data_IF_457184778031
#
_entry.id   IF_457184778031
#
_cell.length_a   1.000
_cell.length_b   1.000
_cell.length_c   1.000
_cell.angle_alpha   90.00
_cell.angle_beta   90.00
_cell.angle_gamma   90.00
#
_symmetry.space_group_name_H-M   'P 1'
#
loop_
_entity.id
_entity.type
_entity.pdbx_description
1 polymer ?
#
# COMPACT_ATOMS: atom_id res chain seq x y z
N UNK A 1 -18.23 54.43 3.87
CA UNK A 1 -16.74 53.50 4.09
C UNK A 1 -17.30 52.60 3.88
N UNK A 2 -17.51 51.59 2.60
CA UNK A 2 -17.50 50.53 2.37
C UNK A 2 -16.41 49.58 2.87
N UNK A 3 -17.05 49.02 3.96
CA UNK A 3 -15.71 47.69 4.49
C UNK A 3 -15.32 46.55 3.38
N UNK A 4 -14.65 46.62 2.48
CA UNK A 4 -14.07 46.09 1.72
C UNK A 4 -13.62 44.57 2.58
N UNK A 5 -14.12 43.86 2.89
CA UNK A 5 -14.29 42.30 3.46
C UNK A 5 -13.57 41.73 2.33
N UNK A 6 -12.23 41.67 1.89
CA UNK A 6 -11.83 40.93 0.83
C UNK A 6 -12.62 39.67 0.45
N UNK A 7 -13.09 39.52 -0.15
CA UNK A 7 -14.27 38.27 -0.55
C UNK A 7 -13.23 36.50 -0.17
N UNK A 8 -13.35 36.46 1.11
CA UNK A 8 -12.58 34.84 1.64
C UNK A 8 -13.43 34.02 0.52
N UNK A 9 -12.41 32.60 0.26
CA UNK A 9 -13.02 31.98 -0.62
C UNK A 9 -13.94 31.44 -0.96
N UNK A 10 -14.56 30.99 -1.73
CA UNK A 10 -15.95 29.99 -2.04
C UNK A 10 -16.22 29.09 -0.70
N UNK A 11 -17.22 29.08 -0.16
CA UNK A 11 -17.36 27.66 0.96
C UNK A 11 -17.27 26.50 0.02
N UNK A 12 -17.41 26.02 -0.99
CA UNK A 12 -16.91 24.91 -1.78
C UNK A 12 -15.86 24.56 -1.86
N UNK A 13 -14.93 25.42 -1.85
CA UNK A 13 -13.17 25.70 -2.81
C UNK A 13 -12.56 25.79 -1.06
N UNK A 14 -13.02 26.13 0.11
CA UNK A 14 -12.41 25.63 1.46
C UNK A 14 -12.84 24.46 1.70
N UNK A 15 -14.11 24.28 1.84
CA UNK A 15 -14.26 22.73 1.93
C UNK A 15 -13.30 21.63 1.40
N UNK A 16 -13.14 22.02 0.03
CA UNK A 16 -12.37 21.34 -1.05
C UNK A 16 -10.75 21.03 -0.41
N UNK A 17 -10.47 22.28 -0.28
CA UNK A 17 -9.12 22.79 0.19
C UNK A 17 -8.52 21.70 2.10
N UNK A 18 -9.91 21.79 2.65
CA UNK A 18 -9.60 21.06 3.87
C UNK A 18 -10.31 19.61 3.78
N UNK A 19 -10.92 19.40 3.00
CA UNK A 19 -11.09 17.60 2.24
C UNK A 19 -9.36 17.27 1.76
N UNK A 20 -8.29 18.10 1.04
CA UNK A 20 -7.35 17.78 0.43
C UNK A 20 -6.35 17.69 1.67
N UNK A 21 -6.45 18.58 2.91
CA UNK A 21 -5.40 18.65 3.42
C UNK A 21 -5.57 17.75 4.34
N UNK A 22 -7.16 16.96 4.85
CA UNK A 22 -7.08 15.68 5.84
C UNK A 22 -6.91 14.49 5.10
N UNK A 23 -6.94 14.39 3.09
CA UNK A 23 -6.26 13.30 3.05
C UNK A 23 -4.90 13.19 2.81
N UNK A 24 -4.37 14.46 2.93
CA UNK A 24 -2.83 13.97 2.59
C UNK A 24 -2.19 13.91 4.30
N UNK A 25 -2.43 14.67 5.45
CA UNK A 25 -2.81 14.48 6.95
C UNK A 25 -2.59 13.30 7.11
N UNK A 26 -3.72 12.36 6.85
CA UNK A 26 -3.65 10.72 7.10
C UNK A 26 -2.94 9.96 6.95
N UNK A 27 -2.21 10.50 5.52
CA UNK A 27 -1.28 9.64 4.49
C UNK A 27 -0.04 10.25 5.49
N UNK A 28 0.50 10.80 5.67
CA UNK A 28 1.66 11.72 6.47
C UNK A 28 1.46 10.86 8.18
N UNK A 29 0.62 11.17 8.85
CA UNK A 29 0.64 9.60 9.87
C UNK A 29 0.18 8.54 9.76
N UNK A 30 0.23 8.07 8.79
CA UNK A 30 0.03 6.52 8.00
C UNK A 30 1.67 5.91 7.93
N UNK A 31 2.14 7.50 7.45
CA UNK A 31 4.10 6.75 7.12
C UNK A 31 4.35 6.86 8.74
N UNK A 32 4.07 8.02 9.20
CA UNK A 32 4.99 7.95 10.83
C UNK A 32 4.46 6.57 11.65
N UNK A 33 3.22 6.51 11.63
CA UNK A 33 3.15 5.60 12.54
C UNK A 33 3.66 3.67 12.18
N UNK A 34 4.17 4.19 10.76
CA UNK A 34 4.84 2.63 10.12
C UNK A 34 6.05 2.70 10.27
N UNK A 35 6.90 4.13 10.03
CA UNK A 35 8.05 4.57 10.51
C UNK A 35 8.64 4.73 12.00
N UNK A 36 7.91 5.07 12.65
CA UNK A 36 7.97 5.04 14.06
C UNK A 36 8.59 3.66 14.50
N UNK A 37 9.84 3.92 15.41
CA UNK A 37 10.28 3.01 16.29
C UNK A 37 9.75 2.72 17.64
N UNK A 38 9.34 3.93 18.00
CA UNK A 38 8.89 3.95 19.15
C UNK A 38 7.58 3.64 19.14
N UNK A 39 7.33 2.40 20.10
CA UNK A 39 5.69 2.03 20.65
C UNK A 39 4.46 2.88 21.09
N UNK A 40 4.78 3.75 21.68
CA UNK A 40 4.30 5.06 22.19
C UNK A 40 3.85 5.61 20.98
N UNK A 41 4.97 6.42 20.90
CA UNK A 41 4.20 7.69 18.94
C UNK A 41 4.19 7.09 17.65
N UNK A 42 4.46 5.47 17.74
CA UNK A 42 3.23 4.18 16.62
C UNK A 42 1.65 4.69 16.88
N UNK A 43 1.29 4.35 18.52
CA UNK A 43 -0.03 4.31 18.32
C UNK A 43 -0.53 6.18 18.92
N UNK A 44 0.41 7.13 18.86
CA UNK A 44 -0.38 8.64 18.56
C UNK A 44 -0.67 9.27 17.35
N UNK A 45 0.37 8.52 16.69
CA UNK A 45 0.18 8.45 15.08
C UNK A 45 -1.23 7.88 14.10
N UNK A 46 -1.22 6.60 15.44
CA UNK A 46 -2.54 5.45 14.60
C UNK A 46 -3.53 5.96 14.89
N UNK A 47 -3.69 7.03 16.58
CA UNK A 47 -5.36 7.14 16.77
C UNK A 47 -5.73 8.48 15.67
N UNK A 48 -4.16 9.29 15.69
CA UNK A 48 -4.27 10.95 14.94
C UNK A 48 -4.86 10.02 13.29
N UNK A 49 -4.47 9.07 12.80
CA UNK A 49 -5.06 8.64 11.58
C UNK A 49 -5.80 8.34 11.41
N UNK A 50 -6.81 7.68 12.83
CA UNK A 50 -8.18 6.99 12.84
C UNK A 50 -9.17 8.48 12.99
N UNK A 51 -8.54 9.07 13.94
CA UNK A 51 -9.08 10.43 13.93
C UNK A 51 -9.33 11.22 12.81
N UNK A 52 -8.85 11.27 11.79
CA UNK A 52 -8.35 12.49 10.90
C UNK A 52 -9.58 11.58 9.42
N UNK A 53 -9.17 10.09 9.75
CA UNK A 53 -9.82 9.39 8.33
C UNK A 53 -11.48 9.52 8.67
N UNK A 54 -11.92 9.62 10.20
CA UNK A 54 -13.34 10.12 10.72
C UNK A 54 -13.61 11.40 10.28
N UNK A 55 -13.25 12.34 10.45
CA UNK A 55 -13.34 13.81 9.82
C UNK A 55 -13.08 14.01 8.36
N UNK A 56 -12.60 13.47 7.96
CA UNK A 56 -12.62 13.16 6.31
C UNK A 56 -13.91 12.52 6.03
N UNK A 57 -14.68 11.33 6.22
CA UNK A 57 -15.95 10.80 6.22
C UNK A 57 -17.07 11.76 6.56
N UNK A 58 -17.16 12.24 7.28
CA UNK A 58 -17.82 13.89 8.17
C UNK A 58 -17.79 14.57 6.95
N UNK A 59 -17.04 15.29 6.44
CA UNK A 59 -16.90 16.24 5.92
C UNK A 59 -17.11 16.05 4.38
N UNK A 60 -16.81 15.03 3.66
CA UNK A 60 -16.99 14.10 2.93
C UNK A 60 -18.69 13.72 2.43
N UNK A 61 -19.30 13.47 3.86
CA UNK A 61 -20.78 13.59 3.53
C UNK A 61 -21.73 14.77 3.75
N UNK A 62 -20.84 15.59 4.73
CA UNK A 62 -21.50 17.04 4.34
C UNK A 62 -21.49 17.82 3.01
N UNK A 63 -20.30 17.15 2.27
CA UNK A 63 -20.27 18.22 0.93
C UNK A 63 -20.75 17.71 -0.13
N UNK A 64 -20.94 16.00 0.43
CA UNK A 64 -22.57 15.17 -0.58
C UNK A 64 -23.57 15.69 -0.79
N UNK A 65 -24.37 16.15 0.70
CA UNK A 65 -25.27 16.13 1.11
C UNK A 65 -25.65 17.61 0.41
N UNK A 66 -25.16 18.29 0.57
CA UNK A 66 -25.00 19.88 -0.10
C UNK A 66 -24.72 20.00 -1.15
N UNK A 67 -24.62 19.18 -2.41
CA UNK A 67 -24.03 18.86 -3.40
C UNK A 67 -22.76 19.58 -3.85
N UNK A 68 -22.29 19.97 -2.92
CA UNK A 68 -20.92 20.63 -3.32
C UNK A 68 -19.68 19.67 -3.36
N UNK A 69 -19.47 18.40 -3.26
CA UNK A 69 -18.92 17.81 -3.81
C UNK A 69 -19.10 16.50 -5.24
N UNK A 70 -18.15 16.34 -6.48
CA UNK A 70 -18.55 15.97 -7.64
C UNK A 70 -17.54 14.95 -7.31
N UNK A 71 -17.70 13.55 -7.59
CA UNK A 71 -17.05 12.11 -7.46
C UNK A 71 -16.48 12.41 -8.50
N UNK A 72 -14.92 12.21 -8.94
CA UNK A 72 -14.29 12.02 -10.22
C UNK A 72 -14.68 11.26 -11.15
N UNK A 73 -15.18 11.32 -12.29
CA UNK A 73 -15.91 10.70 -13.48
C UNK A 73 -15.24 9.25 -13.49
N UNK A 74 -15.52 8.11 -13.48
CA UNK A 74 -15.01 6.88 -13.94
C UNK A 74 -14.08 6.55 -14.67
N UNK A 75 -13.04 6.04 -14.58
CA UNK A 75 -11.88 6.30 -15.48
C UNK A 75 -12.40 5.43 -16.71
N UNK A 76 -12.15 6.50 -17.86
CA UNK A 76 -12.08 6.30 -19.10
C UNK A 76 -11.67 4.36 -19.38
N UNK A 77 -12.53 3.91 -19.97
CA UNK A 77 -11.93 2.42 -20.36
C UNK A 77 -10.57 2.30 -21.39
N UNK A 78 -10.30 3.40 -21.78
CA UNK A 78 -9.19 3.32 -22.44
C UNK A 78 -8.02 3.32 -21.50
N UNK A 79 -7.69 3.93 -20.56
CA UNK A 79 -7.12 3.86 -19.23
C UNK A 79 -7.10 2.65 -18.78
N UNK A 80 -8.05 1.75 -18.28
CA UNK A 80 -8.09 0.61 -17.75
C UNK A 80 -7.59 -0.31 -18.95
N UNK A 81 -7.88 -0.02 -20.06
CA UNK A 81 -7.42 -1.66 -20.88
C UNK A 81 -5.80 -0.96 -20.70
N UNK A 82 -5.25 0.13 -21.04
CA UNK A 82 -3.52 0.01 -21.06
C UNK A 82 -3.24 -0.11 -19.31
N UNK A 83 -3.72 -0.02 -18.10
CA UNK A 83 -3.11 -0.64 -17.38
C UNK A 83 -2.96 -2.17 -17.39
N UNK A 84 -3.94 -2.83 -17.96
CA UNK A 84 -4.59 -4.10 -18.19
C UNK A 84 -3.49 -4.71 -18.69
N UNK A 85 -3.24 -4.37 -19.99
CA UNK A 85 -1.97 -4.22 -21.00
C UNK A 85 -0.52 -4.59 -20.50
N UNK A 86 -0.17 -2.98 -19.25
CA UNK A 86 0.95 -2.93 -18.84
C UNK A 86 1.11 -3.74 -18.07
N UNK A 87 0.25 -4.02 -17.17
CA UNK A 87 0.32 -5.57 -16.05
C UNK A 87 0.50 -6.71 -16.87
N UNK A 88 0.03 -7.51 -18.15
CA UNK A 88 0.34 -8.34 -18.78
C UNK A 88 1.66 -8.12 -19.21
N UNK A 89 2.10 -7.55 -19.53
CA UNK A 89 3.99 -7.06 -20.22
C UNK A 89 4.44 -7.33 -18.82
N UNK A 90 4.17 -6.96 -17.38
CA UNK A 90 5.00 -7.01 -16.24
C UNK A 90 5.24 -8.39 -15.46
N UNK A 91 3.93 -9.10 -16.10
CA UNK A 91 3.55 -10.68 -15.34
C UNK A 91 4.72 -11.35 -16.69
N UNK A 92 4.64 -10.84 -17.70
CA UNK A 92 5.67 -11.85 -18.84
C UNK A 92 7.13 -11.41 -18.27
N UNK A 93 7.60 -10.25 -18.20
CA UNK A 93 8.83 -10.14 -17.83
C UNK A 93 8.85 -10.55 -16.58
N UNK A 94 7.99 -10.50 -15.17
CA UNK A 94 8.59 -11.31 -14.37
C UNK A 94 8.95 -12.71 -14.60
N UNK A 95 8.01 -13.41 -15.33
CA UNK A 95 7.95 -14.70 -15.55
C UNK A 95 9.57 -15.49 -16.71
N UNK A 96 9.75 -14.22 -17.19
CA UNK A 96 10.89 -14.49 -17.96
C UNK A 96 12.00 -13.85 -17.08
N UNK A 97 11.86 -13.47 -16.28
CA UNK A 97 13.29 -12.96 -15.13
C UNK A 97 13.41 -14.50 -14.50
N UNK A 98 12.19 -15.09 -14.02
CA UNK A 98 12.17 -16.55 -12.67
C UNK A 98 12.91 -17.32 -13.86
N UNK A 99 12.32 -17.05 -15.00
CA UNK A 99 13.35 -18.24 -15.86
C UNK A 99 14.87 -18.37 -15.64
N UNK A 100 15.15 -16.93 -16.73
CA UNK A 100 16.45 -17.40 -16.06
C UNK A 100 17.58 -16.90 -15.31
N UNK A 101 16.49 -16.90 -13.97
CA UNK A 101 17.14 -16.20 -12.71
C UNK A 101 17.54 -18.47 -12.56
N UNK A 102 16.30 -19.02 -12.91
CA UNK A 102 16.08 -20.59 -12.60
C UNK A 102 17.19 -21.38 -13.36
N UNK A 103 17.57 -20.79 -14.44
CA UNK A 103 18.37 -21.45 -15.71
C UNK A 103 19.54 -21.61 -14.66
N UNK A 104 20.09 -20.42 -14.35
CA UNK A 104 21.52 -20.06 -13.98
C UNK A 104 21.83 -20.73 -12.53
N UNK A 105 20.46 -21.20 -11.88
CA UNK A 105 20.39 -21.61 -10.59
C UNK A 105 20.67 -23.26 -10.75
N UNK A 106 20.28 -23.71 -11.73
CA UNK A 106 20.52 -25.11 -12.59
C UNK A 106 21.48 -25.43 -12.47
N UNK A 107 22.66 -24.99 -12.71
CA UNK A 107 24.24 -24.90 -13.22
C UNK A 107 25.51 -25.52 -11.86
N UNK A 108 24.28 -25.46 -10.66
CA UNK A 108 25.09 -25.91 -9.47
C UNK A 108 24.00 -27.24 -8.66
N UNK A 109 23.55 -27.68 -9.35
CA UNK A 109 23.22 -29.41 -9.41
C UNK A 109 24.26 -29.75 -8.89
N UNK A 110 24.32 -30.03 -7.47
CA UNK A 110 25.08 -30.86 -6.52
C UNK A 110 24.37 -32.19 -6.86
N UNK A 111 24.87 -33.22 -7.41
CA UNK A 111 24.74 -34.71 -7.26
C UNK A 111 25.06 -34.42 -5.83
N UNK A 112 23.85 -35.00 -5.14
CA UNK A 112 24.10 -35.76 -3.82
C UNK A 112 25.48 -36.70 -3.68
N UNK A 113 26.27 -36.51 -3.14
CA UNK A 113 27.53 -37.42 -3.26
C UNK A 113 27.25 -38.13 -1.46
N UNK A 114 25.68 -38.70 -1.55
CA UNK A 114 25.60 -39.62 0.00
C UNK A 114 25.97 -40.69 -0.57
N UNK A 115 27.22 -41.65 -0.24
CA UNK A 115 27.77 -42.62 0.25
C UNK A 115 26.54 -43.60 0.61
N UNK A 116 26.38 -44.92 0.12
CA UNK A 116 25.41 -45.89 0.36
C UNK A 116 25.65 -46.33 2.00
N UNK A 117 25.17 -45.57 2.62
CA UNK A 117 24.83 -46.28 4.51
C UNK A 117 25.03 -47.73 4.04
N UNK A 118 25.97 -48.73 4.62
CA UNK A 118 25.67 -50.41 5.08
C UNK A 118 24.87 -50.16 5.87
N UNK A 119 23.78 -51.23 6.23
CA UNK A 119 22.97 -51.42 7.65
C UNK A 119 23.95 -52.75 8.31
N UNK A 120 23.94 -51.79 9.19
CA UNK A 120 24.93 -52.82 9.90
C UNK A 120 24.12 -53.08 11.74
N UNK A 121 23.31 -54.28 11.56
CA UNK A 121 22.86 -55.25 12.22
C UNK A 121 23.45 -55.74 13.71
N UNK A 122 23.77 -54.94 14.44
CA UNK A 122 24.48 -55.50 15.91
C UNK A 122 23.58 -55.19 17.22
N UNK A 123 22.61 -56.60 17.17
CA UNK A 123 21.81 -56.66 18.77
C UNK A 123 22.91 -56.88 19.99
N UNK A 124 22.35 -56.38 21.13
CA UNK A 124 22.57 -55.56 22.89
C UNK A 124 23.44 -57.51 23.37
N UNK A 125 23.66 -57.12 24.24
CA UNK A 125 24.17 -58.20 25.19
C UNK A 125 25.86 -58.11 25.19
N UNK A 126 26.56 -57.86 26.53
CA UNK A 126 27.17 -58.76 27.60
C UNK A 126 27.80 -57.37 28.58
N UNK A 127 27.27 -57.98 29.77
CA UNK A 127 28.41 -57.34 31.40
C UNK A 127 28.77 -56.44 31.22
#
# INVERSE_FOLDING_TARGET
MYNQTGTFMQEQDLLKTILADLRRTSREYTTATTESSCPMVRTMFNDLTNDTLRLQGELFNLMQQNNMYSASAKAPRQDLDKQIQSAHQAQQKCQQFVQEKTVQTSSYGQVPNVSPRQPNYGNPYYM
#
